data_IF_420193245914
#
_entry.id   IF_420193245914
#
_cell.length_a   1.000
_cell.length_b   1.000
_cell.length_c   1.000
_cell.angle_alpha   90.00
_cell.angle_beta   90.00
_cell.angle_gamma   90.00
#
_symmetry.space_group_name_H-M   'P 1'
#
loop_
_entity.id
_entity.type
_entity.pdbx_description
1 polymer ?
#
# COMPACT_ATOMS: atom_id res chain seq x y z
N UNK A 1 11.02 -16.59 -0.29
CA UNK A 1 11.04 -15.61 0.51
C UNK A 1 10.35 -14.53 0.23
N UNK A 2 9.82 -13.95 1.50
CA UNK A 2 9.38 -12.22 0.62
C UNK A 2 9.84 -11.24 1.52
N UNK A 3 10.69 -10.17 1.06
CA UNK A 3 11.47 -8.99 1.53
C UNK A 3 9.58 -7.99 1.70
N UNK A 4 10.15 -7.11 3.08
CA UNK A 4 8.93 -6.02 2.79
C UNK A 4 9.97 -5.25 3.34
N UNK A 5 10.00 -3.87 2.73
CA UNK A 5 10.50 -2.46 2.73
C UNK A 5 9.36 -1.78 2.42
N UNK A 6 9.18 -0.90 3.73
CA UNK A 6 8.11 0.62 3.66
C UNK A 6 9.57 1.40 2.75
N UNK A 7 8.61 1.97 1.62
CA UNK A 7 9.40 2.75 1.31
C UNK A 7 9.32 4.42 1.67
N UNK A 8 7.73 4.56 1.77
CA UNK A 8 7.45 5.74 2.13
C UNK A 8 5.85 6.14 2.97
N UNK A 9 5.98 7.18 3.38
CA UNK A 9 4.52 7.52 4.17
C UNK A 9 4.20 8.75 3.92
N UNK A 10 3.07 8.98 3.37
CA UNK A 10 2.06 10.02 3.30
C UNK A 10 0.37 10.39 3.24
N UNK A 11 0.20 11.35 3.64
CA UNK A 11 -1.29 11.33 4.10
C UNK A 11 -2.00 10.10 5.11
N UNK A 12 -0.95 9.76 5.72
CA UNK A 12 -1.31 9.00 7.22
C UNK A 12 -1.60 7.09 6.58
N UNK A 13 -0.68 7.45 4.96
CA UNK A 13 -0.71 5.96 4.46
C UNK A 13 0.58 5.35 4.58
N UNK A 14 1.08 4.11 4.30
CA UNK A 14 2.74 3.55 4.11
C UNK A 14 2.44 2.69 3.05
N UNK A 15 3.63 3.31 2.08
CA UNK A 15 3.83 2.47 0.99
C UNK A 15 5.02 1.30 1.66
N UNK A 16 4.38 -0.27 1.20
CA UNK A 16 5.22 -1.22 1.52
C UNK A 16 5.72 -1.92 0.17
N UNK A 17 7.18 -1.76 0.15
CA UNK A 17 7.35 -2.71 -1.11
C UNK A 17 7.28 -3.94 -0.53
N UNK A 18 7.43 -5.19 -1.68
CA UNK A 18 7.02 -6.46 -1.12
C UNK A 18 7.63 -7.16 -2.33
N UNK A 19 8.92 -7.20 -1.89
CA UNK A 19 10.03 -8.43 -3.04
C UNK A 19 10.12 -10.01 -2.60
N UNK A 20 9.44 -10.54 -3.73
CA UNK A 20 8.92 -12.24 -3.64
C UNK A 20 10.72 -12.06 -4.29
N UNK A 21 10.86 -13.23 -3.52
CA UNK A 21 12.65 -13.57 -3.73
C UNK A 21 12.14 -14.82 -3.87
N UNK A 22 12.69 -15.85 -5.24
CA UNK A 22 13.21 -17.11 -5.32
C UNK A 22 13.87 -18.02 -3.94
N UNK A 23 13.78 -19.11 -4.41
CA UNK A 23 14.99 -19.70 -3.15
C UNK A 23 16.39 -19.77 -3.57
N UNK A 24 17.09 -18.98 -4.75
CA UNK A 24 18.25 -18.31 -4.98
C UNK A 24 18.68 -16.89 -4.24
N UNK A 25 17.14 -16.18 -3.67
CA UNK A 25 17.95 -14.75 -3.32
C UNK A 25 17.36 -13.91 -4.38
N UNK A 26 17.19 -14.29 -5.50
CA UNK A 26 17.38 -13.21 -6.50
C UNK A 26 15.23 -12.27 -6.59
N UNK A 27 14.89 -11.65 -6.95
CA UNK A 27 13.51 -10.67 -6.90
C UNK A 27 13.14 -11.52 -8.44
N UNK A 28 11.79 -11.82 -7.68
CA UNK A 28 11.08 -12.63 -9.00
C UNK A 28 10.16 -11.88 -9.08
N UNK A 29 9.36 -11.07 -8.62
CA UNK A 29 8.17 -10.08 -8.68
C UNK A 29 8.42 -8.85 -7.45
N UNK A 30 8.22 -7.75 -7.83
CA UNK A 30 8.08 -6.71 -6.46
C UNK A 30 6.47 -6.44 -6.74
N UNK A 31 5.83 -6.27 -5.66
CA UNK A 31 4.50 -6.05 -5.47
C UNK A 31 4.91 -4.50 -4.47
N UNK A 32 3.57 -3.76 -4.52
CA UNK A 32 3.09 -2.91 -3.44
C UNK A 32 2.00 -2.76 -2.99
N UNK A 33 2.33 -2.55 -1.59
CA UNK A 33 0.76 -2.87 -0.69
C UNK A 33 1.10 -1.02 -0.10
N UNK A 34 -0.26 -0.40 -0.08
CA UNK A 34 -0.56 0.45 0.59
C UNK A 34 -1.44 0.49 1.48
N UNK A 35 -0.74 0.24 3.00
CA UNK A 35 -1.30 0.34 4.16
C UNK A 35 -1.51 1.78 4.73
N UNK A 36 -3.03 1.67 5.46
CA UNK A 36 -3.13 3.07 6.54
C UNK A 36 -2.28 2.80 7.94
N UNK A 37 -2.92 4.27 8.42
CA UNK A 37 -1.79 4.29 9.56
C UNK A 37 -2.28 2.66 10.83
N UNK A 38 -3.58 2.52 10.60
CA UNK A 38 -3.53 1.36 11.31
C UNK A 38 -3.32 -0.07 10.93
N UNK A 39 -2.58 -0.23 9.99
CA UNK A 39 -2.20 -1.39 9.35
C UNK A 39 -2.90 -1.92 8.34
N UNK A 40 -4.22 -1.45 7.71
CA UNK A 40 -4.81 -2.08 7.25
C UNK A 40 -3.98 -1.96 5.92
N UNK A 41 -4.00 -3.13 5.57
CA UNK A 41 -3.86 -2.62 3.36
C UNK A 41 -5.64 -2.36 2.95
N UNK A 42 -5.20 -1.19 2.33
CA UNK A 42 -6.20 -0.38 1.10
C UNK A 42 -5.87 -0.81 0.18
N UNK A 43 -4.96 -1.08 -0.68
CA UNK A 43 -4.46 -2.05 -1.89
C UNK A 43 -3.33 -2.45 -2.04
N UNK A 44 -3.11 -3.62 -3.09
CA UNK A 44 -1.93 -4.04 -3.82
C UNK A 44 -1.55 -3.62 -5.04
N UNK A 45 -0.42 -3.12 -5.63
CA UNK A 45 -0.43 -2.63 -6.93
C UNK A 45 0.89 -3.27 -7.26
N UNK A 46 1.29 -3.74 -8.72
CA UNK A 46 2.25 -4.30 -9.45
C UNK A 46 3.30 -3.33 -9.69
N UNK A 47 2.82 -1.94 -9.02
CA UNK A 47 3.83 -0.65 -9.87
C UNK A 47 3.73 0.33 -8.67
N UNK A 48 5.45 0.96 -8.33
CA UNK A 48 5.43 1.68 -7.61
C UNK A 48 3.99 3.51 -7.92
N UNK A 49 4.08 3.63 -9.47
CA UNK A 49 3.62 4.65 -9.62
C UNK A 49 1.98 4.75 -9.11
N UNK A 50 1.68 3.44 -9.39
CA UNK A 50 0.30 3.11 -8.87
C UNK A 50 -0.23 3.19 -8.09
N UNK A 51 0.73 2.72 -6.80
CA UNK A 51 0.58 3.11 -5.48
C UNK A 51 0.72 4.32 -5.10
N UNK A 52 1.90 5.08 -5.50
CA UNK A 52 1.80 6.42 -5.07
C UNK A 52 0.87 7.05 -5.96
N UNK A 53 0.23 6.94 -6.80
CA UNK A 53 -0.87 7.81 -7.29
C UNK A 53 -2.18 7.17 -6.55
N UNK A 54 -2.13 6.02 -6.10
CA UNK A 54 -3.30 5.99 -5.30
C UNK A 54 -2.80 6.81 -3.99
N UNK A 55 -2.45 6.48 -3.35
CA UNK A 55 -1.86 7.63 -2.11
C UNK A 55 -1.90 8.65 -1.99
N UNK A 56 -1.32 9.64 -3.78
CA UNK A 56 -1.99 10.67 -3.73
C UNK A 56 -3.71 11.53 -3.50
N UNK A 57 -4.25 10.59 -4.63
CA UNK A 57 -6.23 10.53 -4.89
C UNK A 57 -6.90 10.15 -3.61
N UNK A 58 -6.01 9.52 -2.52
CA UNK A 58 -6.65 8.80 -2.02
C UNK A 58 -7.07 9.82 -0.81
N UNK A 59 -8.03 10.18 -0.49
CA UNK A 59 -8.94 10.70 0.00
C UNK A 59 -9.72 9.77 0.96
N UNK A 60 -9.69 9.63 2.22
CA UNK A 60 -10.50 9.42 3.38
C UNK A 60 -11.81 9.28 3.28
N UNK A 61 -12.53 9.05 2.72
CA UNK A 61 -14.13 9.36 2.26
C UNK A 61 -14.75 10.25 3.51
N UNK A 62 -15.44 11.21 3.60
CA UNK A 62 -15.97 11.90 4.59
C UNK A 62 -16.86 11.08 5.01
N UNK A 63 -16.87 11.07 6.15
CA UNK A 63 -17.73 10.43 6.62
C UNK A 63 -19.43 10.78 6.91
N UNK A 64 -19.37 9.20 6.18
CA UNK A 64 -20.93 9.10 5.48
C UNK A 64 -21.71 9.98 6.37
N UNK A 65 -22.55 11.19 5.68
CA UNK A 65 -24.13 11.47 6.80
C UNK A 65 -24.94 10.21 7.81
N UNK A 66 -24.48 9.92 8.57
CA UNK A 66 -25.20 9.26 9.49
C UNK A 66 -26.73 9.80 9.34
N UNK A 67 -27.21 9.47 8.48
CA UNK A 67 -29.30 9.46 8.41
C UNK A 67 -29.57 8.74 9.46
N UNK A 68 -29.24 9.32 10.59
CA UNK A 68 -30.43 8.69 11.71
C UNK A 68 -31.67 8.65 11.37
N UNK A 69 -32.45 7.40 10.78
CA UNK A 69 -33.70 7.59 10.90
C UNK A 69 -34.52 7.24 12.28
#
# INVERSE_FOLDING_TARGET
MKNRKALSSKNGLSLVQVDHLDGNGDVIRVSYEVCDANGNVLGEFSSIGDAEEFIKNYRPEPPRPTFKM
#
